data_IF_181203625409
#
_entry.id   IF_181203625409
#
_cell.length_a   1.000
_cell.length_b   1.000
_cell.length_c   1.000
_cell.angle_alpha   90.00
_cell.angle_beta   90.00
_cell.angle_gamma   90.00
#
_symmetry.space_group_name_H-M   'P 1'
#
loop_
_entity.id
_entity.type
_entity.pdbx_description
1 polymer ?
#
# COMPACT_ATOMS: atom_id res chain seq x y z
N UNK A 1 22.12 -2.24 3.03
CA UNK A 1 20.89 -1.53 3.86
C UNK A 1 20.31 -0.43 2.79
N UNK A 2 20.68 0.04 1.64
CA UNK A 2 20.36 0.82 0.47
C UNK A 2 19.40 -0.59 -0.20
N UNK A 3 19.69 -1.24 -0.30
CA UNK A 3 18.62 -2.76 -1.04
C UNK A 3 17.43 -2.75 0.20
N UNK A 4 17.42 -2.63 1.33
CA UNK A 4 16.50 -2.46 2.09
C UNK A 4 15.62 -1.48 2.10
N UNK A 5 15.71 -0.26 1.85
CA UNK A 5 15.06 0.99 2.21
C UNK A 5 14.50 0.87 0.38
N UNK A 6 15.24 0.49 -0.47
CA UNK A 6 14.71 0.34 -1.73
C UNK A 6 13.33 -0.69 -1.79
N UNK A 7 13.46 -1.52 -0.95
CA UNK A 7 12.42 -2.38 -0.92
C UNK A 7 11.50 -2.23 -0.22
N UNK A 8 11.07 -1.26 0.93
CA UNK A 8 10.20 -1.25 1.58
C UNK A 8 9.66 0.68 0.46
N UNK A 9 10.56 1.18 -0.21
CA UNK A 9 9.84 2.10 -1.02
C UNK A 9 9.51 1.53 -2.38
N UNK A 10 9.84 0.63 -2.62
CA UNK A 10 9.05 0.06 -3.93
C UNK A 10 8.05 -0.24 -3.69
N UNK A 11 7.76 -0.78 -2.95
CA UNK A 11 6.34 -1.71 -1.88
C UNK A 11 5.44 -0.44 -1.89
N UNK A 12 5.89 1.02 -1.01
CA UNK A 12 4.52 1.86 -1.23
C UNK A 12 4.36 2.49 -2.52
N UNK A 13 5.73 2.41 -3.39
CA UNK A 13 5.24 2.98 -4.79
C UNK A 13 4.03 1.80 -5.62
N UNK A 14 4.41 0.95 -5.29
CA UNK A 14 3.57 0.26 -6.82
C UNK A 14 2.33 0.22 -5.51
N UNK A 15 1.86 -0.04 -4.20
CA UNK A 15 0.60 0.23 -3.89
C UNK A 15 0.21 1.39 -4.59
N UNK A 16 0.54 2.98 -4.43
CA UNK A 16 0.47 4.06 -4.91
C UNK A 16 0.15 3.58 -6.68
N UNK A 17 1.26 3.36 -6.97
CA UNK A 17 0.66 3.39 -8.61
C UNK A 17 -0.37 2.27 -8.90
N UNK A 18 -0.89 1.15 -8.06
CA UNK A 18 -2.09 0.11 -8.43
C UNK A 18 -3.26 0.94 -8.17
N UNK A 19 -3.24 1.49 -7.00
CA UNK A 19 -4.44 2.04 -6.30
C UNK A 19 -5.04 3.88 -7.29
N UNK A 20 -4.22 4.17 -7.97
CA UNK A 20 -4.34 5.39 -8.87
C UNK A 20 -4.58 4.51 -10.05
N UNK A 21 -4.27 3.87 -10.18
CA UNK A 21 -4.62 2.81 -11.78
C UNK A 21 -6.12 2.18 -11.76
N UNK A 22 -6.24 2.37 -10.17
CA UNK A 22 -7.89 1.61 -9.98
C UNK A 22 -8.87 2.73 -9.76
N UNK A 23 -8.38 4.25 -10.17
CA UNK A 23 -9.22 5.70 -9.89
C UNK A 23 -9.53 5.26 -8.26
N UNK A 24 -8.66 5.21 -7.48
CA UNK A 24 -9.01 4.78 -5.91
C UNK A 24 -8.19 6.30 -5.28
N UNK A 25 -9.39 7.08 -4.99
CA UNK A 25 -8.07 7.79 -3.55
C UNK A 25 -7.87 7.11 -2.69
N UNK A 26 -6.55 8.37 -2.15
CA UNK A 26 -5.74 7.39 -0.69
C UNK A 26 -6.82 7.17 -0.09
N UNK A 27 -7.89 7.83 0.73
CA UNK A 27 -8.90 7.96 1.77
C UNK A 27 -9.72 6.89 1.30
N UNK A 28 -10.25 6.99 0.44
CA UNK A 28 -11.05 5.38 -0.32
C UNK A 28 -10.49 4.30 0.31
N UNK A 29 -9.25 4.02 -0.25
CA UNK A 29 -8.31 2.68 0.13
C UNK A 29 -8.33 2.54 1.87
N UNK A 30 -8.02 3.46 2.09
CA UNK A 30 -7.64 3.65 3.64
C UNK A 30 -8.82 3.22 4.48
N UNK A 31 -9.90 4.07 3.91
CA UNK A 31 -11.21 3.43 4.62
C UNK A 31 -11.39 2.02 4.63
N UNK A 32 -11.00 1.71 3.43
CA UNK A 32 -11.60 0.44 2.51
C UNK A 32 -10.57 -0.77 3.94
N UNK A 33 -9.49 -0.25 4.21
CA UNK A 33 -8.48 -1.40 4.76
C UNK A 33 -8.62 -1.34 6.30
N UNK A 34 -9.23 0.17 6.98
CA UNK A 34 -10.15 0.25 8.00
C UNK A 34 -8.58 0.93 9.31
N UNK A 35 -7.46 1.75 8.19
CA UNK A 35 -6.28 2.59 8.86
C UNK A 35 -6.65 3.85 8.52
N UNK A 36 -6.22 5.03 9.03
CA UNK A 36 -6.13 6.36 8.34
C UNK A 36 -5.36 6.77 7.71
N UNK A 37 -5.72 7.71 6.87
CA UNK A 37 -4.90 8.36 5.52
C UNK A 37 -3.83 8.51 5.86
N UNK A 38 -3.52 8.99 6.95
CA UNK A 38 -2.36 9.01 7.66
C UNK A 38 -1.37 8.41 7.38
N UNK A 39 -1.41 6.92 7.85
CA UNK A 39 -1.14 5.79 7.98
C UNK A 39 -0.72 5.21 6.52
N UNK A 40 -1.29 5.40 5.63
CA UNK A 40 -1.83 4.49 4.33
C UNK A 40 -0.64 5.66 3.66
N UNK A 41 -0.70 6.63 3.69
CA UNK A 41 0.20 7.62 2.98
C UNK A 41 1.65 7.65 3.40
N UNK A 42 2.07 6.80 4.56
CA UNK A 42 3.49 6.56 5.27
C UNK A 42 3.75 5.62 4.45
N UNK A 43 3.04 4.82 4.62
CA UNK A 43 2.73 3.33 3.49
C UNK A 43 3.26 3.91 2.21
N UNK A 44 3.27 4.38 1.65
CA UNK A 44 2.89 4.95 0.08
C UNK A 44 4.34 5.32 0.02
N UNK A 45 4.70 6.19 0.55
CA UNK A 45 5.83 7.21 0.76
C UNK A 45 7.44 6.11 0.83
N UNK A 46 6.86 5.19 1.86
CA UNK A 46 7.99 4.24 1.93
C UNK A 46 8.73 4.20 3.86
N UNK A 47 8.00 5.04 4.02
CA UNK A 47 8.02 5.70 5.56
C UNK A 47 7.95 4.75 6.40
N UNK A 48 6.70 3.97 6.07
CA UNK A 48 6.51 3.25 7.14
C UNK A 48 6.38 1.31 6.27
N UNK A 49 6.76 0.35 6.88
CA UNK A 49 6.05 -0.88 6.08
C UNK A 49 4.88 -1.62 7.08
N UNK A 50 4.04 -1.82 6.04
CA UNK A 50 2.38 -2.46 6.31
C UNK A 50 2.72 -3.60 7.12
N UNK A 51 1.83 -3.82 8.06
CA UNK A 51 2.18 -4.80 8.73
C UNK A 51 1.29 -6.15 7.71
N UNK A 52 1.48 -7.55 7.62
CA UNK A 52 0.94 -8.27 6.92
C UNK A 52 -0.21 -8.45 7.07
N UNK A 53 -1.17 -8.24 7.92
CA UNK A 53 -2.43 -8.07 7.93
C UNK A 53 -2.92 -6.89 7.39
N UNK A 54 -2.54 -5.76 6.84
CA UNK A 54 -2.68 -4.64 6.79
C UNK A 54 -2.44 -4.73 4.86
N UNK A 55 -1.34 -5.33 5.10
CA UNK A 55 -0.53 -5.72 3.09
C UNK A 55 -1.85 -6.42 2.43
N UNK A 56 -2.07 -7.13 3.61
CA UNK A 56 -3.08 -8.62 3.03
C UNK A 56 -4.45 -7.68 2.80
N UNK A 57 -4.90 -7.17 3.41
CA UNK A 57 -6.04 -6.23 3.15
C UNK A 57 -6.01 -5.23 1.96
N UNK A 58 -5.09 -4.92 1.96
CA UNK A 58 -4.95 -3.81 0.53
C UNK A 58 -4.60 -4.80 -0.50
N UNK A 59 -3.85 -5.72 -0.73
CA UNK A 59 -4.05 -6.95 -2.04
C UNK A 59 -5.72 -7.08 -2.58
N UNK A 60 -6.22 -7.17 -0.80
CA UNK A 60 -7.91 -7.67 -1.14
C UNK A 60 -8.52 -6.79 -2.11
N UNK A 61 -7.91 -5.10 -1.50
CA UNK A 61 -9.30 -4.36 -2.13
C UNK A 61 -8.54 -4.12 -3.69
N UNK A 62 -7.36 -4.18 -4.01
CA UNK A 62 -6.54 -3.94 -4.94
C UNK A 62 -6.67 -4.97 -6.21
N UNK A 63 -7.63 -6.21 -5.83
CA UNK A 63 -7.38 -7.03 -6.54
C UNK A 63 -6.24 -7.77 -6.87
N UNK A 64 -5.29 -7.88 -6.06
CA UNK A 64 -3.89 -8.40 -6.74
C UNK A 64 -3.63 -9.40 -5.68
N UNK A 65 -3.29 -10.43 -6.32
CA UNK A 65 -2.39 -11.81 -5.59
C UNK A 65 -1.33 -12.07 -5.80
N UNK A 66 -1.01 -12.87 -5.28
CA UNK A 66 0.42 -13.36 -5.45
C UNK A 66 0.47 -14.32 -6.89
N UNK A 67 -0.58 -15.18 -7.00
CA UNK A 67 -0.79 -15.51 -7.98
C UNK A 67 -1.14 -14.70 -10.18
N UNK A 68 -1.42 -13.77 -9.28
CA UNK A 68 -1.10 -12.72 -10.41
C UNK A 68 -0.11 -12.52 -11.57
#
# INVERSE_FOLDING_TARGET
MEHYEKKISFLGENIQTIRKHRGMKQQELADKIGINMQSLSKIERGVNYPTFDTLEKIMDVLGETPNE
#
